data_IF_149227666698
#
_entry.id   IF_149227666698
#
_cell.length_a   1.000
_cell.length_b   1.000
_cell.length_c   1.000
_cell.angle_alpha   90.00
_cell.angle_beta   90.00
_cell.angle_gamma   90.00
#
_symmetry.space_group_name_H-M   'P 1'
#
loop_
_entity.id
_entity.type
_entity.pdbx_description
1 polymer ?
#
# COMPACT_ATOMS: atom_id res chain seq x y z
N UNK A 1 66.37 1.76 -10.97
CA UNK A 1 65.97 0.06 -10.24
C UNK A 1 64.96 0.04 -11.21
N UNK A 2 65.02 -0.35 -12.20
CA UNK A 2 64.31 -1.55 -13.28
C UNK A 2 63.68 -2.74 -12.19
N UNK A 3 62.06 -2.43 -13.11
CA UNK A 3 61.69 -3.94 -12.78
C UNK A 3 61.12 -4.32 -14.24
N UNK A 4 61.72 -5.21 -14.92
CA UNK A 4 61.51 -5.67 -16.11
C UNK A 4 59.80 -6.37 -16.08
N UNK A 5 58.91 -6.72 -16.38
CA UNK A 5 57.92 -7.60 -16.45
C UNK A 5 57.39 -7.74 -17.18
N UNK A 6 57.79 -9.53 -17.70
CA UNK A 6 57.65 -10.09 -18.75
C UNK A 6 56.26 -10.34 -19.74
N UNK A 7 56.71 -9.81 -21.47
CA UNK A 7 55.62 -9.88 -21.94
C UNK A 7 55.47 -11.64 -22.21
N UNK A 8 54.53 -12.06 -22.07
CA UNK A 8 53.72 -13.40 -22.10
C UNK A 8 52.85 -13.67 -23.42
N UNK A 9 53.61 -13.68 -24.62
CA UNK A 9 52.59 -13.99 -25.68
C UNK A 9 52.30 -15.40 -25.70
N UNK A 10 50.46 -15.10 -25.48
CA UNK A 10 49.92 -16.29 -25.35
C UNK A 10 49.28 -16.14 -27.27
N UNK A 11 49.67 -17.61 -27.68
CA UNK A 11 49.09 -17.57 -29.26
C UNK A 11 47.95 -17.87 -29.19
N UNK A 12 46.75 -16.93 -30.00
CA UNK A 12 45.45 -17.93 -29.78
C UNK A 12 45.17 -18.39 -31.07
N UNK A 13 46.33 -19.22 -31.58
CA UNK A 13 45.71 -19.66 -32.98
C UNK A 13 45.46 -21.34 -32.19
N UNK A 14 44.81 -21.58 -31.92
CA UNK A 14 44.66 -23.58 -31.67
C UNK A 14 43.00 -23.98 -30.69
N UNK A 15 41.69 -23.27 -30.52
CA UNK A 15 40.67 -23.99 -30.02
C UNK A 15 39.52 -23.94 -30.74
N UNK A 16 39.60 -25.01 -31.94
CA UNK A 16 38.78 -25.50 -32.87
C UNK A 16 37.47 -26.18 -31.70
N UNK A 17 36.33 -25.51 -30.94
CA UNK A 17 35.49 -25.66 -30.50
C UNK A 17 34.67 -25.70 -31.69
N UNK A 18 34.32 -26.88 -31.89
CA UNK A 18 33.39 -27.80 -32.68
C UNK A 18 32.02 -27.92 -31.78
N UNK A 19 32.07 -26.61 -31.24
CA UNK A 19 30.19 -26.60 -31.25
C UNK A 19 29.46 -26.50 -32.25
N UNK A 20 28.58 -27.50 -33.06
CA UNK A 20 27.75 -27.78 -33.57
C UNK A 20 27.06 -26.45 -33.23
N UNK A 21 26.85 -25.38 -33.98
CA UNK A 21 25.98 -23.83 -33.67
C UNK A 21 24.39 -24.53 -33.86
N UNK A 22 23.74 -25.32 -34.52
CA UNK A 22 22.61 -26.07 -34.59
C UNK A 22 22.13 -26.78 -33.11
N UNK A 23 22.98 -27.34 -32.75
CA UNK A 23 22.52 -28.05 -31.87
C UNK A 23 22.54 -26.99 -30.31
N UNK A 24 23.35 -26.03 -30.16
CA UNK A 24 23.08 -24.92 -29.51
C UNK A 24 21.46 -24.04 -29.82
N UNK A 25 21.21 -23.96 -30.95
CA UNK A 25 20.59 -22.97 -30.97
C UNK A 25 19.39 -23.72 -31.20
N UNK A 26 19.24 -25.44 -30.88
CA UNK A 26 17.93 -26.37 -30.85
C UNK A 26 17.97 -25.92 -28.96
N UNK A 27 19.07 -25.99 -28.55
CA UNK A 27 18.78 -26.35 -26.82
C UNK A 27 18.52 -25.29 -26.72
N UNK A 28 18.62 -24.03 -27.14
CA UNK A 28 18.16 -21.94 -26.77
C UNK A 28 17.02 -22.38 -27.10
N UNK A 29 16.48 -22.67 -27.98
CA UNK A 29 15.04 -22.36 -28.43
C UNK A 29 13.82 -23.74 -27.40
N UNK A 30 14.20 -25.00 -27.22
CA UNK A 30 13.78 -25.40 -25.89
C UNK A 30 13.63 -24.82 -24.47
N UNK A 31 14.64 -24.02 -24.20
CA UNK A 31 14.79 -23.12 -23.17
C UNK A 31 13.82 -21.77 -23.12
N UNK A 32 13.82 -20.84 -24.16
CA UNK A 32 12.82 -20.14 -24.46
C UNK A 32 11.48 -20.81 -24.82
N UNK A 33 10.92 -21.84 -25.10
CA UNK A 33 9.85 -22.31 -24.81
C UNK A 33 9.00 -22.35 -23.81
N UNK A 34 10.21 -22.91 -23.15
CA UNK A 34 9.50 -23.26 -21.63
C UNK A 34 9.19 -22.36 -20.37
N UNK A 35 10.26 -21.07 -20.92
CA UNK A 35 10.17 -20.44 -20.36
C UNK A 35 9.24 -19.03 -21.03
N UNK A 36 8.73 -18.92 -21.72
CA UNK A 36 7.42 -18.55 -22.38
C UNK A 36 5.88 -18.68 -21.66
N UNK A 37 5.93 -20.58 -21.64
CA UNK A 37 5.09 -20.56 -20.81
C UNK A 37 4.95 -21.01 -19.21
N UNK A 38 6.09 -20.59 -18.69
CA UNK A 38 6.34 -20.34 -17.31
C UNK A 38 5.75 -18.77 -17.18
N UNK A 39 5.81 -17.76 -17.77
CA UNK A 39 5.78 -16.32 -18.09
C UNK A 39 4.41 -16.42 -17.91
N UNK A 40 3.39 -17.22 -19.23
CA UNK A 40 2.02 -17.50 -19.21
C UNK A 40 1.11 -17.22 -18.39
N UNK A 41 1.32 -18.36 -17.14
CA UNK A 41 0.86 -18.81 -16.12
C UNK A 41 1.36 -17.52 -14.67
N UNK A 42 2.14 -17.27 -14.81
CA UNK A 42 3.04 -16.01 -13.52
C UNK A 42 1.70 -14.92 -14.30
N UNK A 43 1.33 -14.66 -15.47
CA UNK A 43 0.24 -13.68 -16.14
C UNK A 43 -0.72 -13.76 -15.29
N UNK A 44 -1.20 -14.72 -15.64
CA UNK A 44 -2.60 -15.76 -15.06
C UNK A 44 -2.89 -15.38 -13.67
N UNK A 45 -1.67 -15.39 -12.92
CA UNK A 45 -1.77 -15.06 -11.41
C UNK A 45 -1.80 -13.97 -11.40
N UNK A 46 -0.88 -12.93 -11.53
CA UNK A 46 -0.56 -11.95 -11.24
C UNK A 46 -2.61 -11.04 -12.02
N UNK A 47 -2.83 -11.45 -12.76
CA UNK A 47 -4.03 -10.86 -13.21
C UNK A 47 -5.32 -11.39 -12.21
N UNK A 48 -4.93 -12.37 -11.70
CA UNK A 48 -5.88 -12.69 -10.70
C UNK A 48 -5.44 -12.45 -9.59
N UNK A 49 -4.38 -12.02 -9.41
CA UNK A 49 -4.44 -11.29 -7.57
C UNK A 49 -4.54 -10.08 -7.85
N UNK A 50 -4.55 -9.67 -8.74
CA UNK A 50 -5.07 -8.15 -9.16
C UNK A 50 -6.17 -7.81 -9.20
N UNK A 51 -7.03 -8.94 -9.92
CA UNK A 51 -8.89 -8.61 -9.70
C UNK A 51 -8.83 -8.80 -8.30
N UNK A 52 -8.70 -9.79 -7.43
CA UNK A 52 -8.50 -9.88 -6.23
C UNK A 52 -8.26 -8.52 -5.40
N UNK A 53 -7.35 -7.65 -5.34
CA UNK A 53 -6.82 -6.96 -4.96
C UNK A 53 -7.93 -5.52 -5.25
N UNK A 54 -8.09 -5.56 -6.37
CA UNK A 54 -9.29 -4.55 -6.84
C UNK A 54 -10.67 -4.79 -6.25
N UNK A 55 -10.48 -5.80 -6.08
CA UNK A 55 -12.01 -6.23 -5.38
C UNK A 55 -11.77 -5.63 -4.31
N UNK A 56 -10.68 -5.98 -3.49
CA UNK A 56 -10.74 -5.67 -2.03
C UNK A 56 -10.85 -3.69 -2.08
N UNK A 57 -9.73 -3.68 -3.05
CA UNK A 57 -9.88 -2.15 -3.09
C UNK A 57 -11.36 -1.36 -3.24
N UNK A 58 -12.00 -1.99 -4.22
CA UNK A 58 -13.31 -1.61 -4.66
C UNK A 58 -14.70 -1.86 -3.26
N UNK A 59 -14.18 -2.65 -1.91
CA UNK A 59 -14.76 -3.19 -1.22
C UNK A 59 -14.24 -2.31 0.28
N UNK A 60 -12.96 -1.72 -0.07
CA UNK A 60 -12.47 -0.70 0.59
C UNK A 60 -13.47 0.50 -0.11
N UNK A 61 -14.01 0.74 0.56
CA UNK A 61 -14.95 2.37 -0.04
C UNK A 61 -13.58 3.09 0.75
N UNK A 62 -13.19 3.82 -0.18
CA UNK A 62 -12.85 5.24 0.42
C UNK A 62 -13.93 5.60 0.35
N UNK A 63 -14.58 6.13 1.35
CA UNK A 63 -16.03 6.53 2.25
C UNK A 63 -16.40 8.00 1.32
N UNK A 64 -16.90 7.78 0.24
CA UNK A 64 -16.66 9.38 -0.76
C UNK A 64 -18.92 8.82 -0.71
N UNK A 65 -19.59 8.93 0.08
CA UNK A 65 -20.73 9.04 0.19
C UNK A 65 -21.61 8.76 1.20
N UNK A 66 -21.04 8.21 2.57
CA UNK A 66 -21.77 7.79 4.09
C UNK A 66 -21.49 8.91 4.56
N UNK A 67 -22.36 9.81 5.11
CA UNK A 67 -23.05 10.66 6.11
C UNK A 67 -21.85 10.00 7.11
N UNK A 68 -21.01 10.78 7.69
CA UNK A 68 -20.73 11.11 8.65
C UNK A 68 -20.73 10.21 10.32
N UNK A 69 -22.20 10.77 10.28
CA UNK A 69 -23.46 10.39 10.74
C UNK A 69 -23.39 8.59 11.36
N UNK A 70 -23.59 7.81 9.89
CA UNK A 70 -23.70 6.27 9.87
C UNK A 70 -21.96 5.72 10.30
N UNK A 71 -21.32 6.21 9.91
CA UNK A 71 -19.80 5.88 10.35
C UNK A 71 -19.50 6.10 11.59
N UNK A 72 -20.03 7.21 12.52
CA UNK A 72 -19.72 7.19 13.90
C UNK A 72 -20.91 6.84 14.37
N UNK A 73 -22.03 6.28 14.05
CA UNK A 73 -22.75 5.11 14.64
C UNK A 73 -22.23 3.80 15.15
N UNK A 74 -21.90 3.25 13.72
CA UNK A 74 -21.33 2.01 13.51
C UNK A 74 -19.72 2.21 14.82
N UNK A 75 -19.53 3.32 14.98
CA UNK A 75 -17.67 3.51 15.77
C UNK A 75 -18.42 3.83 17.72
N UNK A 76 -19.10 3.80 17.14
CA UNK A 76 -20.14 4.16 18.96
C UNK A 76 -19.67 3.02 19.86
N UNK A 77 -18.73 3.60 21.20
CA UNK A 77 -18.03 2.75 21.35
C UNK A 77 -16.76 2.18 21.80
N UNK A 78 -16.36 2.77 20.54
CA UNK A 78 -15.11 2.29 20.21
C UNK A 78 -13.64 3.50 20.37
N UNK A 79 -12.68 3.38 20.39
CA UNK A 79 -11.36 4.17 20.59
C UNK A 79 -11.02 4.55 19.23
N UNK A 80 -11.48 6.05 18.94
CA UNK A 80 -11.14 6.45 17.34
C UNK A 80 -10.04 7.89 17.56
N UNK A 81 -9.66 7.90 16.70
CA UNK A 81 -9.14 9.02 16.32
C UNK A 81 -9.69 10.25 15.40
N UNK A 82 -10.17 11.36 16.08
CA UNK A 82 -10.40 11.98 15.03
C UNK A 82 -10.09 13.63 14.29
N UNK A 83 -10.12 13.64 13.26
CA UNK A 83 -9.10 14.34 12.14
C UNK A 83 -10.04 15.95 12.25
N UNK A 84 -9.96 17.21 12.70
CA UNK A 84 -10.59 17.96 12.98
C UNK A 84 -10.04 19.05 11.47
N UNK A 85 -11.32 19.64 10.74
CA UNK A 85 -10.90 20.93 9.90
C UNK A 85 -9.97 21.76 10.13
N UNK A 86 -9.62 22.59 9.05
CA UNK A 86 -8.37 24.29 9.92
C UNK A 86 -9.64 24.87 10.02
N UNK A 87 -10.28 25.71 11.24
CA UNK A 87 -11.11 26.51 11.41
C UNK A 87 -12.12 25.82 12.36
N UNK A 88 -12.24 24.62 12.35
CA UNK A 88 -13.12 23.84 13.48
C UNK A 88 -13.35 24.47 14.82
N UNK A 89 -14.35 24.18 15.70
CA UNK A 89 -14.64 24.32 16.89
C UNK A 89 -14.94 23.33 17.56
N UNK A 90 -14.15 22.94 18.82
CA UNK A 90 -14.37 22.36 19.91
C UNK A 90 -14.78 22.76 21.22
N UNK A 91 -15.94 22.34 21.86
CA UNK A 91 -16.44 23.10 23.07
C UNK A 91 -16.48 24.66 22.81
N UNK A 92 -16.57 25.10 21.17
CA UNK A 92 -16.74 26.33 21.04
C UNK A 92 -15.53 27.59 21.36
N UNK A 93 -14.34 26.44 21.59
CA UNK A 93 -13.03 26.98 20.77
C UNK A 93 -12.42 26.71 19.66
N UNK A 94 -11.65 27.30 18.79
CA UNK A 94 -11.19 27.20 17.67
C UNK A 94 -9.84 26.21 18.21
N UNK A 95 -10.19 24.83 17.45
CA UNK A 95 -9.49 23.94 17.48
C UNK A 95 -8.74 23.11 16.09
N UNK A 96 -7.85 23.04 15.98
CA UNK A 96 -7.01 21.95 15.01
C UNK A 96 -5.95 20.97 15.28
N UNK A 97 -6.38 19.77 15.33
CA UNK A 97 -5.57 19.04 15.06
C UNK A 97 -6.62 17.91 15.25
N UNK A 98 -5.82 16.33 15.58
CA UNK A 98 -6.18 15.01 15.44
C UNK A 98 -6.37 14.73 17.14
N UNK A 99 -8.10 14.58 17.67
CA UNK A 99 -8.02 13.74 18.86
C UNK A 99 -8.45 12.41 18.97
N UNK A 100 -8.17 11.55 20.16
CA UNK A 100 -7.69 10.01 20.21
C UNK A 100 -9.15 10.39 21.39
N UNK A 101 -9.61 9.08 21.25
CA UNK A 101 -10.38 8.79 22.64
C UNK A 101 -11.96 8.24 22.20
N UNK A 102 -12.35 7.99 23.24
CA UNK A 102 -13.88 6.81 23.17
C UNK A 102 -15.09 7.75 22.70
N UNK A 103 -15.59 7.32 21.94
CA UNK A 103 -16.46 7.93 21.09
C UNK A 103 -17.74 7.11 21.61
N UNK A 104 -18.48 8.07 22.77
CA UNK A 104 -19.54 7.66 23.62
C UNK A 104 -20.93 7.93 22.90
N UNK A 105 -21.08 9.21 22.71
CA UNK A 105 -22.79 9.84 22.32
C UNK A 105 -22.18 10.60 21.06
N UNK A 106 -23.33 10.48 19.90
CA UNK A 106 -24.10 11.39 18.84
C UNK A 106 -25.55 11.87 19.04
N UNK A 107 -25.01 13.17 19.09
CA UNK A 107 -26.38 14.24 19.28
C UNK A 107 -26.43 14.40 17.54
N UNK A 108 -27.65 14.87 17.34
CA UNK A 108 -28.03 15.23 15.96
C UNK A 108 -26.73 15.59 14.94
N UNK A 109 -25.90 16.89 15.77
CA UNK A 109 -25.01 17.80 15.08
C UNK A 109 -23.52 17.44 15.58
N UNK A 110 -23.30 16.57 16.88
CA UNK A 110 -22.53 16.92 17.72
C UNK A 110 -21.99 15.61 18.14
N UNK A 111 -20.98 15.09 18.27
CA UNK A 111 -20.12 13.89 18.69
C UNK A 111 -19.36 14.32 20.54
N UNK A 112 -19.57 13.25 21.33
CA UNK A 112 -19.09 13.38 22.10
C UNK A 112 -17.57 11.98 22.47
N UNK A 113 -16.59 12.88 22.29
CA UNK A 113 -14.98 12.10 22.48
C UNK A 113 -14.54 12.18 24.12
N UNK A 114 -14.20 11.19 24.43
CA UNK A 114 -13.53 11.15 25.80
C UNK A 114 -12.08 10.77 25.62
N UNK A 115 -11.26 11.50 26.10
CA UNK A 115 -10.10 11.59 26.29
C UNK A 115 -9.30 11.61 27.11
N UNK A 116 -8.99 10.94 27.96
CA UNK A 116 -7.72 11.16 29.24
C UNK A 116 -8.63 11.65 30.00
N UNK A 117 -9.68 11.26 31.05
CA UNK A 117 -10.66 11.98 31.60
C UNK A 117 -11.57 13.15 31.20
N UNK A 118 -11.39 13.68 30.05
CA UNK A 118 -11.78 14.82 29.53
C UNK A 118 -12.79 14.67 28.31
N UNK A 119 -13.84 15.31 28.61
CA UNK A 119 -14.98 15.38 27.24
C UNK A 119 -14.54 16.26 26.79
N UNK A 120 -14.96 15.83 25.25
CA UNK A 120 -14.64 16.69 24.04
C UNK A 120 -15.99 16.61 23.81
N UNK A 121 -16.81 17.79 23.25
CA UNK A 121 -18.22 18.07 22.24
C UNK A 121 -17.41 18.40 20.28
N UNK A 122 -17.46 18.09 19.58
CA UNK A 122 -16.86 18.05 18.19
C UNK A 122 -17.87 18.14 17.72
N UNK A 123 -18.32 19.14 16.97
CA UNK A 123 -19.37 19.22 15.54
C UNK A 123 -18.98 18.39 14.25
N UNK A 124 -20.00 17.61 13.69
CA UNK A 124 -20.02 16.19 12.76
C UNK A 124 -19.23 17.50 11.11
N UNK A 125 -19.94 18.54 11.65
CA UNK A 125 -19.27 19.44 9.85
C UNK A 125 -17.87 19.49 10.30
N UNK A 126 -17.39 19.96 11.40
CA UNK A 126 -16.09 20.60 11.81
C UNK A 126 -14.80 18.99 11.61
N UNK A 127 -15.38 18.13 11.32
CA UNK A 127 -15.10 16.53 11.19
C UNK A 127 -14.26 16.42 9.79
N UNK A 128 -12.64 16.26 9.47
CA UNK A 128 -12.16 16.06 8.51
C UNK A 128 -12.17 14.20 7.86
N UNK A 129 -11.84 13.96 9.20
CA UNK A 129 -11.94 11.99 8.84
C UNK A 129 -11.60 11.58 9.65
N UNK A 130 -12.52 10.16 10.19
CA UNK A 130 -12.07 9.74 11.39
C UNK A 130 -11.27 8.46 11.29
N UNK A 131 -10.83 8.23 12.15
CA UNK A 131 -9.31 6.67 11.76
C UNK A 131 -9.63 5.70 12.94
N UNK A 132 -10.12 4.54 12.55
CA UNK A 132 -10.73 3.39 13.52
C UNK A 132 -8.94 2.78 14.47
N UNK A 133 -8.87 2.69 15.69
CA UNK A 133 -7.62 2.37 15.89
C UNK A 133 -8.10 0.56 16.39
N UNK A 134 -7.36 -0.30 15.75
CA UNK A 134 -7.61 -1.83 15.77
C UNK A 134 -6.66 -2.38 16.77
#
# INVERSE_FOLDING_TARGET
MDVESNEVDIDFDNLDIDIDEKDFLQKLANVISKREEEIEMIEEEKEKEKREEMEKLESMECIKGMDFEEILEDLRGEFVTIIIKSGGRCNGVECCCAHEGLLCQLGRDLILLITSGRKIFIPIDAIAAVIEED
#
